data_IF_630094865701
#
_entry.id   IF_630094865701
#
_cell.length_a   1.000
_cell.length_b   1.000
_cell.length_c   1.000
_cell.angle_alpha   90.00
_cell.angle_beta   90.00
_cell.angle_gamma   90.00
#
_symmetry.space_group_name_H-M   'P 1'
#
loop_
_entity.id
_entity.type
_entity.pdbx_description
1 polymer ?
#
# COMPACT_ATOMS: atom_id res chain seq x y z
N UNK A 1 -14.84 2.99 49.61
CA UNK A 1 -15.57 1.97 48.55
C UNK A 1 -14.09 2.05 47.25
N UNK A 2 -13.64 0.88 47.24
CA UNK A 2 -12.35 0.71 46.25
C UNK A 2 -12.76 1.84 44.81
N UNK A 3 -11.49 2.52 44.54
CA UNK A 3 -11.75 3.23 43.42
C UNK A 3 -12.05 2.38 41.85
N UNK A 4 -13.02 3.06 41.13
CA UNK A 4 -12.43 2.07 40.05
C UNK A 4 -11.17 1.95 39.95
N UNK A 5 -11.19 0.51 39.13
CA UNK A 5 -9.63 0.20 38.22
C UNK A 5 -10.08 0.67 37.23
N UNK A 6 -9.27 1.62 36.65
CA UNK A 6 -9.25 2.48 35.13
C UNK A 6 -8.70 1.05 34.42
N UNK A 7 -9.14 1.20 33.02
CA UNK A 7 -8.61 0.05 32.01
C UNK A 7 -7.72 -0.39 31.73
N UNK A 8 -7.38 -1.71 31.57
CA UNK A 8 -5.88 -1.95 30.72
C UNK A 8 -4.85 -2.58 31.33
N UNK A 9 -4.87 -2.65 32.96
CA UNK A 9 -3.28 -3.14 33.67
C UNK A 9 -2.17 -2.42 33.08
N UNK A 10 -1.95 -1.19 32.79
CA UNK A 10 -1.17 -0.24 32.48
C UNK A 10 -0.50 0.21 33.70
N UNK A 11 0.74 0.41 34.54
CA UNK A 11 1.57 0.72 35.59
C UNK A 11 0.40 2.73 36.03
N UNK A 12 -0.17 3.28 37.10
CA UNK A 12 -0.17 4.31 37.09
C UNK A 12 0.77 5.15 37.18
N UNK A 13 0.68 6.23 36.18
CA UNK A 13 1.90 7.25 36.79
C UNK A 13 1.41 8.09 37.77
N UNK A 14 2.61 8.34 38.64
CA UNK A 14 2.44 9.33 39.58
C UNK A 14 2.74 11.04 38.75
N UNK A 15 1.64 11.45 38.14
CA UNK A 15 2.06 12.71 37.51
C UNK A 15 2.56 13.72 38.37
N UNK A 16 2.61 14.03 39.85
CA UNK A 16 2.92 14.67 40.54
C UNK A 16 4.65 14.62 40.80
N UNK A 17 5.03 13.25 40.46
CA UNK A 17 6.65 12.97 40.11
C UNK A 17 7.28 13.10 39.24
N UNK A 18 6.40 13.69 37.41
CA UNK A 18 6.80 13.49 36.51
C UNK A 18 8.08 14.80 36.46
N UNK A 19 9.03 14.21 36.19
CA UNK A 19 10.27 15.03 36.12
C UNK A 19 9.94 15.85 34.34
N UNK A 20 9.12 15.28 33.70
CA UNK A 20 9.70 15.97 32.79
C UNK A 20 10.23 14.59 31.39
N UNK A 21 10.50 15.28 30.23
CA UNK A 21 11.17 14.27 29.07
C UNK A 21 12.27 14.48 29.06
N UNK A 22 13.08 13.40 29.20
CA UNK A 22 14.46 13.63 29.13
C UNK A 22 15.07 14.04 27.75
N UNK A 23 16.07 14.70 27.48
CA UNK A 23 16.55 14.95 25.87
C UNK A 23 16.31 13.85 25.16
N UNK A 24 15.64 14.07 23.94
CA UNK A 24 15.38 13.04 22.99
C UNK A 24 16.10 12.04 21.92
N UNK A 25 15.79 11.54 22.42
CA UNK A 25 15.98 10.84 20.92
C UNK A 25 14.86 10.60 20.00
N UNK A 26 14.78 11.07 19.22
CA UNK A 26 13.94 11.39 17.96
C UNK A 26 13.10 10.41 16.87
N UNK A 27 11.70 10.05 16.81
CA UNK A 27 11.47 9.45 15.60
C UNK A 27 10.95 10.62 14.68
N UNK A 28 11.57 10.42 13.55
CA UNK A 28 10.99 11.06 12.25
C UNK A 28 9.94 10.56 11.97
N UNK A 29 9.15 11.42 11.86
CA UNK A 29 7.99 11.19 11.37
C UNK A 29 7.17 12.41 10.38
N UNK A 30 6.60 12.06 9.42
CA UNK A 30 6.48 13.45 8.32
C UNK A 30 5.46 13.95 8.58
N UNK A 31 5.65 16.09 8.26
CA UNK A 31 5.47 16.68 8.61
C UNK A 31 4.33 16.97 8.47
N UNK A 32 3.06 16.44 7.54
CA UNK A 32 2.09 16.08 7.02
C UNK A 32 1.23 15.28 7.74
N UNK A 33 1.73 14.40 8.89
CA UNK A 33 0.88 13.84 9.97
C UNK A 33 -0.06 14.91 10.82
N UNK A 34 1.50 15.77 10.94
CA UNK A 34 0.91 16.67 12.31
C UNK A 34 0.23 17.71 11.67
N UNK A 35 0.98 18.48 10.40
CA UNK A 35 -0.10 19.50 9.84
C UNK A 35 -1.45 19.57 9.44
N UNK A 36 -1.43 18.50 8.30
CA UNK A 36 -2.43 18.35 7.50
C UNK A 36 -3.17 17.16 8.32
N UNK A 37 -3.17 16.13 8.48
CA UNK A 37 -3.98 15.17 8.96
C UNK A 37 -4.03 14.79 10.39
N UNK A 38 -3.77 15.02 11.36
CA UNK A 38 -3.88 14.89 12.54
C UNK A 38 -5.19 15.90 13.23
N UNK A 39 -6.05 16.98 12.90
CA UNK A 39 -7.22 17.19 12.88
C UNK A 39 -8.51 15.81 12.67
N UNK A 40 -8.09 15.15 11.28
CA UNK A 40 -9.28 14.39 11.30
C UNK A 40 -8.88 13.19 11.61
N UNK A 41 -8.22 12.97 12.47
CA UNK A 41 -7.96 11.74 12.90
C UNK A 41 -8.61 12.01 14.46
N UNK A 42 -9.20 10.31 15.18
CA UNK A 42 -9.60 10.34 16.40
C UNK A 42 -8.48 10.48 17.39
N UNK A 43 -8.85 10.44 18.47
CA UNK A 43 -7.09 10.10 19.33
C UNK A 43 -6.61 8.57 19.74
N UNK A 44 -7.74 7.74 19.42
CA UNK A 44 -7.38 6.57 19.17
C UNK A 44 -6.60 6.13 17.73
N UNK A 45 -7.43 6.72 16.56
CA UNK A 45 -6.64 6.86 15.12
C UNK A 45 -5.23 7.21 15.12
N UNK A 46 -4.97 8.39 15.83
CA UNK A 46 -3.55 9.06 15.83
C UNK A 46 -2.76 8.41 16.86
N UNK A 47 -3.48 7.37 17.68
CA UNK A 47 -2.31 6.67 18.84
C UNK A 47 -1.44 5.75 18.20
N UNK A 48 -2.68 5.05 17.72
CA UNK A 48 -2.46 3.81 16.83
C UNK A 48 -1.34 4.29 15.61
N UNK A 49 -1.42 5.14 14.61
CA UNK A 49 -0.77 6.12 13.50
C UNK A 49 0.37 5.98 14.27
N UNK A 50 0.38 6.68 15.45
CA UNK A 50 2.18 7.02 15.56
C UNK A 50 3.13 5.87 16.38
N UNK A 51 2.17 5.11 16.64
CA UNK A 51 2.36 3.28 17.11
C UNK A 51 3.60 2.84 15.91
N UNK A 52 2.76 3.02 14.54
CA UNK A 52 3.45 2.13 13.73
C UNK A 52 4.28 2.98 12.97
N UNK A 53 4.53 4.25 13.23
CA UNK A 53 5.63 5.34 13.06
C UNK A 53 6.76 5.23 13.83
N UNK A 54 6.50 5.17 15.20
CA UNK A 54 7.59 4.42 16.14
C UNK A 54 8.19 3.17 15.79
N UNK A 55 7.38 2.28 14.93
CA UNK A 55 7.74 0.74 15.01
C UNK A 55 8.60 1.06 13.90
N UNK A 56 8.20 1.92 13.09
CA UNK A 56 8.78 1.75 11.23
C UNK A 56 9.93 3.39 11.22
N UNK A 57 9.34 4.15 11.12
CA UNK A 57 10.82 4.63 10.95
C UNK A 57 11.65 5.14 12.08
N UNK A 58 11.02 5.05 13.62
CA UNK A 58 11.93 4.89 14.30
C UNK A 58 12.39 3.64 15.19
N UNK A 59 12.60 2.89 14.15
CA UNK A 59 14.17 1.57 13.75
C UNK A 59 14.51 1.69 12.57
N UNK A 60 14.09 3.10 11.58
CA UNK A 60 14.47 3.01 10.55
C UNK A 60 14.29 1.85 9.16
N UNK A 61 12.80 1.71 9.23
CA UNK A 61 12.71 0.32 8.57
C UNK A 61 11.39 1.05 7.57
N UNK A 62 10.90 0.54 6.52
CA UNK A 62 9.68 0.93 6.10
C UNK A 62 8.59 0.56 6.44
N UNK A 63 8.40 -0.73 6.87
CA UNK A 63 7.50 -1.55 7.40
C UNK A 63 8.20 -2.39 8.61
N UNK A 64 6.81 -2.74 9.51
CA UNK A 64 7.39 -3.73 10.51
C UNK A 64 6.09 -4.17 10.96
N UNK A 65 6.50 -6.00 11.08
CA UNK A 65 5.85 -7.27 11.55
C UNK A 65 4.43 -6.37 13.52
N UNK A 66 3.56 -5.95 13.09
CA UNK A 66 3.11 -5.67 14.47
C UNK A 66 2.03 -6.44 14.62
N UNK A 67 1.76 -7.30 16.17
CA UNK A 67 0.97 -8.26 16.65
C UNK A 67 -0.66 -6.74 16.99
N UNK A 68 -1.82 -7.18 16.94
CA UNK A 68 -2.33 -6.58 17.73
C UNK A 68 -1.99 -6.53 19.42
N UNK A 69 -1.89 -7.37 20.14
CA UNK A 69 -1.40 -7.50 21.19
C UNK A 69 -0.49 -6.70 21.54
N UNK A 70 0.83 -6.31 20.58
CA UNK A 70 1.97 -5.38 21.02
C UNK A 70 1.33 -4.17 20.14
N UNK A 71 0.28 -3.99 19.66
CA UNK A 71 -0.36 -2.20 19.21
C UNK A 71 -1.19 -2.18 20.77
N UNK A 72 -1.86 -2.89 21.45
CA UNK A 72 -2.36 -2.75 22.81
C UNK A 72 -1.67 -2.36 23.69
N UNK A 73 -0.97 -3.33 23.90
CA UNK A 73 0.14 -3.71 25.15
C UNK A 73 2.02 -3.52 25.38
N UNK A 74 1.99 -3.37 24.08
CA UNK A 74 3.21 -3.25 23.44
C UNK A 74 4.43 -3.77 23.83
N UNK A 75 5.81 -3.97 23.83
CA UNK A 75 6.92 -5.43 23.51
C UNK A 75 7.13 -5.62 24.53
N UNK A 76 7.52 -6.66 25.03
CA UNK A 76 8.02 -7.64 26.26
C UNK A 76 9.10 -8.67 24.97
N UNK A 77 10.36 -8.40 25.42
CA UNK A 77 11.49 -9.07 25.29
C UNK A 77 11.33 -10.51 25.50
N UNK A 78 12.11 -11.49 25.18
CA UNK A 78 11.96 -12.86 25.76
C UNK A 78 12.61 -13.09 27.39
N UNK A 79 13.35 -12.53 27.45
CA UNK A 79 14.09 -12.42 28.42
C UNK A 79 13.33 -10.86 29.83
N UNK A 80 11.92 -10.96 29.50
CA UNK A 80 11.23 -10.54 30.35
C UNK A 80 11.44 -8.65 30.59
N UNK A 81 11.94 -7.88 29.61
CA UNK A 81 12.34 -6.69 29.29
C UNK A 81 11.54 -5.95 29.02
N UNK A 82 10.88 -5.23 29.49
CA UNK A 82 9.77 -4.47 28.52
C UNK A 82 10.50 -2.87 27.99
N UNK A 83 9.90 -3.05 26.65
CA UNK A 83 10.38 -2.17 25.77
C UNK A 83 9.52 -0.72 25.53
N UNK A 84 7.77 -1.08 25.28
CA UNK A 84 7.04 -0.09 25.52
C UNK A 84 5.78 -0.39 26.54
N UNK A 85 5.02 0.19 25.83
CA UNK A 85 3.52 0.27 26.70
C UNK A 85 2.14 0.06 25.51
N UNK A 86 2.97 0.09 24.21
CA UNK A 86 1.61 0.07 22.99
C UNK A 86 0.52 1.68 22.90
N UNK A 87 -0.42 0.92 22.61
CA UNK A 87 -1.21 2.43 22.85
C UNK A 87 -2.29 2.50 23.74
N UNK A 88 -2.11 1.42 24.60
CA UNK A 88 -2.88 1.65 25.91
C UNK A 88 -4.85 1.15 25.84
N UNK A 89 -5.12 1.23 24.18
CA UNK A 89 -6.11 1.05 23.40
C UNK A 89 -6.83 -0.41 23.99
N UNK A 90 -8.05 -0.64 24.27
CA UNK A 90 -8.91 -2.18 23.84
C UNK A 90 -8.58 -2.46 22.23
N UNK A 91 -8.52 -4.14 22.15
CA UNK A 91 -8.11 -4.82 21.42
C UNK A 91 -9.09 -4.39 19.86
N UNK A 92 -10.69 -3.81 20.48
CA UNK A 92 -11.78 -3.62 19.72
C UNK A 92 -11.65 -2.15 18.86
N UNK A 93 -10.95 -1.31 19.62
CA UNK A 93 -10.89 0.13 19.39
C UNK A 93 -9.35 0.26 18.71
N UNK A 94 -8.27 -0.41 18.65
CA UNK A 94 -7.41 -0.69 17.95
C UNK A 94 -8.20 -1.54 16.71
N UNK A 95 -8.74 -1.98 16.71
CA UNK A 95 -9.24 -2.91 15.40
C UNK A 95 -9.77 -2.29 14.39
N UNK A 96 -10.77 -0.96 15.08
CA UNK A 96 -11.53 0.01 14.78
C UNK A 96 -10.77 1.25 13.55
N UNK A 97 -9.75 1.48 14.91
CA UNK A 97 -8.93 2.20 14.06
C UNK A 97 -7.75 2.10 13.03
N UNK A 98 -7.41 1.03 13.02
CA UNK A 98 -6.79 0.30 12.21
C UNK A 98 -7.48 0.11 10.39
N UNK A 99 -8.86 0.00 10.86
CA UNK A 99 -10.12 0.18 9.77
C UNK A 99 -9.86 1.34 9.05
N UNK A 100 -10.18 2.48 9.80
CA UNK A 100 -10.08 3.83 9.55
C UNK A 100 -9.00 4.07 9.33
N UNK A 101 -8.02 3.94 9.87
CA UNK A 101 -6.80 4.32 9.22
C UNK A 101 -6.43 4.05 7.80
N UNK A 102 -6.92 2.86 7.32
CA UNK A 102 -6.47 2.08 6.05
C UNK A 102 -7.90 2.43 4.89
N UNK A 103 -8.79 2.67 5.51
CA UNK A 103 -9.71 3.60 4.17
C UNK A 103 -9.57 4.65 4.28
N UNK A 104 -9.03 5.48 4.90
CA UNK A 104 -8.46 7.30 5.07
C UNK A 104 -6.97 6.97 4.33
N UNK A 105 -6.66 5.61 3.56
CA UNK A 105 -5.36 5.57 2.97
C UNK A 105 -3.72 5.77 3.88
N UNK A 106 -3.89 5.86 5.37
CA UNK A 106 -2.81 6.99 5.81
C UNK A 106 -1.86 5.30 5.45
N UNK A 107 -2.09 4.35 5.72
CA UNK A 107 -1.32 2.84 6.47
C UNK A 107 -1.68 1.84 5.23
N UNK A 108 -0.61 0.73 5.45
CA UNK A 108 -0.78 -0.54 4.13
C UNK A 108 -1.05 -1.43 5.24
N UNK A 109 -1.57 -2.12 5.00
CA UNK A 109 -1.20 -3.34 6.27
C UNK A 109 -1.92 -4.87 5.30
N UNK A 110 -0.39 -5.27 5.71
CA UNK A 110 -0.20 -6.76 4.61
C UNK A 110 -0.13 -7.65 6.00
N UNK A 111 -1.51 -8.81 5.46
CA UNK A 111 -1.66 -9.95 6.52
C UNK A 111 -0.41 -10.99 5.53
N UNK A 112 0.20 -11.54 6.79
CA UNK A 112 1.15 -12.65 6.79
C UNK A 112 0.45 -13.89 6.97
N UNK A 113 0.13 -14.84 6.01
CA UNK A 113 -0.27 -16.28 6.44
C UNK A 113 1.29 -17.32 6.22
N UNK A 114 1.18 -18.31 7.38
CA UNK A 114 2.40 -18.92 7.14
C UNK A 114 1.75 -20.70 7.10
N UNK A 115 1.83 -21.22 5.48
CA UNK A 115 1.04 -22.48 5.51
C UNK A 115 1.52 -23.41 6.87
N UNK A 116 2.16 -23.69 7.74
CA UNK A 116 2.91 -24.18 8.77
C UNK A 116 2.63 -24.21 9.94
N UNK A 117 2.49 -22.97 10.36
CA UNK A 117 2.59 -22.25 11.89
C UNK A 117 1.43 -21.12 11.89
N UNK A 118 0.54 -21.52 10.89
CA UNK A 118 -1.09 -20.20 11.14
C UNK A 118 -0.39 -18.53 10.79
N UNK A 119 -1.29 -17.60 11.53
CA UNK A 119 -1.56 -16.45 10.96
C UNK A 119 -0.22 -15.67 11.92
N UNK A 120 0.81 -14.90 11.37
CA UNK A 120 2.03 -14.67 11.52
C UNK A 120 0.85 -13.15 11.78
N UNK A 121 1.67 -12.11 12.39
CA UNK A 121 2.07 -10.34 12.95
C UNK A 121 1.18 -10.06 11.91
N UNK A 122 0.85 -9.04 11.28
CA UNK A 122 0.39 -8.35 10.04
C UNK A 122 1.67 -6.91 10.38
N UNK A 123 1.82 -7.31 8.81
CA UNK A 123 3.15 -5.86 8.76
C UNK A 123 2.36 -4.81 8.40
N UNK A 124 3.00 -3.82 8.84
CA UNK A 124 2.03 -2.57 8.80
C UNK A 124 3.35 -1.47 8.18
N UNK A 125 2.74 -0.82 6.94
CA UNK A 125 3.80 0.53 6.29
C UNK A 125 2.61 1.28 6.99
N UNK A 126 3.39 2.99 6.70
CA UNK A 126 2.96 4.53 5.90
C UNK A 126 2.45 4.36 4.41
N UNK A 127 1.21 4.87 4.06
CA UNK A 127 1.03 5.02 2.55
C UNK A 127 1.95 6.18 2.00
N UNK A 128 3.06 5.56 1.96
CA UNK A 128 3.85 7.14 1.00
C UNK A 128 3.72 6.93 -0.03
N UNK A 129 3.61 8.27 -0.68
CA UNK A 129 3.60 8.56 -2.01
C UNK A 129 5.05 8.50 -2.74
N UNK A 130 5.05 7.79 -4.11
CA UNK A 130 6.24 7.52 -4.60
C UNK A 130 6.72 8.17 -5.54
N UNK A 131 6.18 9.51 -5.34
CA UNK A 131 6.65 10.95 -6.23
C UNK A 131 8.12 11.42 -5.91
N UNK A 132 8.96 10.89 -5.04
CA UNK A 132 10.08 11.08 -4.84
C UNK A 132 11.19 10.21 -6.28
N UNK A 133 11.15 10.40 -7.30
CA UNK A 133 12.48 9.62 -8.41
C UNK A 133 13.58 10.55 -7.93
N UNK A 134 14.49 10.43 -6.62
CA UNK A 134 15.54 11.52 -6.27
C UNK A 134 16.58 11.26 -7.80
N UNK A 135 16.25 12.24 -8.58
CA UNK A 135 17.10 12.47 -9.95
C UNK A 135 18.22 13.22 -9.01
N UNK A 136 19.30 13.22 -9.15
CA UNK A 136 20.23 13.98 -8.19
C UNK A 136 20.19 15.43 -8.30
N UNK A 137 19.66 16.11 -7.24
CA UNK A 137 20.19 17.69 -6.67
C UNK A 137 19.98 17.70 -4.99
N UNK A 138 20.84 16.41 -4.60
CA UNK A 138 21.39 17.04 -2.68
C UNK A 138 22.77 17.30 -2.86
N UNK A 139 23.57 17.70 -4.12
CA UNK A 139 24.70 17.81 -4.18
C UNK A 139 24.74 18.79 -3.89
N UNK A 140 25.53 20.33 -2.40
CA UNK A 140 25.55 20.95 -2.42
C UNK A 140 24.42 22.13 -2.01
N UNK A 141 23.59 22.23 -0.61
CA UNK A 141 23.47 23.66 -0.37
C UNK A 141 23.96 23.93 0.66
N UNK A 142 24.75 25.21 0.76
CA UNK A 142 25.63 25.49 1.83
C UNK A 142 24.75 25.80 3.00
N UNK A 143 25.28 26.11 4.53
CA UNK A 143 24.47 26.55 5.50
C UNK A 143 24.81 27.76 5.34
N UNK A 144 23.94 28.95 5.00
CA UNK A 144 23.05 29.98 5.39
C UNK A 144 21.28 29.83 6.19
N UNK A 145 21.65 30.18 7.14
CA UNK A 145 20.30 30.53 7.17
C UNK A 145 19.93 31.64 7.52
N UNK A 146 18.99 32.28 6.49
CA UNK A 146 18.40 33.77 6.89
C UNK A 146 16.76 33.47 6.79
N UNK A 147 16.57 33.54 7.83
CA UNK A 147 15.21 33.82 8.26
C UNK A 147 14.40 34.55 7.44
N UNK A 148 12.99 33.99 6.50
CA UNK A 148 12.00 34.64 5.97
C UNK A 148 11.22 34.44 6.25
N UNK A 149 11.18 35.42 7.83
CA UNK A 149 9.60 35.73 8.47
C UNK A 149 8.79 36.09 7.24
N UNK A 150 7.70 36.06 7.01
CA UNK A 150 6.65 36.55 5.64
C UNK A 150 6.30 37.70 6.71
N UNK A 151 5.79 39.09 5.69
CA UNK A 151 6.04 40.47 6.28
C UNK A 151 4.29 40.45 6.95
N UNK A 152 3.59 39.58 7.12
CA UNK A 152 2.75 40.00 7.39
C UNK A 152 1.29 39.10 7.97
N UNK A 153 1.87 38.71 9.19
CA UNK A 153 1.38 37.40 10.66
C UNK A 153 1.04 39.02 11.13
N UNK A 154 -0.17 39.38 11.79
CA UNK A 154 -0.30 39.91 12.55
C UNK A 154 0.08 40.25 13.95
N UNK A 155 0.49 40.55 15.16
CA UNK A 155 1.40 40.64 16.16
C UNK A 155 0.56 40.04 17.28
N UNK A 156 1.30 39.12 18.13
CA UNK A 156 0.70 38.43 19.11
C UNK A 156 0.70 39.69 20.19
N UNK A 157 -0.86 39.33 21.08
CA UNK A 157 -0.89 40.70 22.23
C UNK A 157 0.26 39.98 23.15
N UNK A 158 0.96 41.14 24.01
CA UNK A 158 2.27 40.92 24.46
C UNK A 158 2.36 40.50 25.95
N UNK A 159 3.46 39.22 26.42
CA UNK A 159 3.06 39.27 27.83
C UNK A 159 4.76 39.88 28.01
N UNK A 160 3.86 40.81 29.20
CA UNK A 160 5.21 41.79 29.64
C UNK A 160 6.18 41.12 30.94
N UNK A 161 7.04 42.13 30.42
CA UNK A 161 8.46 41.63 30.91
C UNK A 161 8.30 41.83 32.82
N UNK A 162 8.70 40.78 33.15
CA UNK A 162 9.57 41.22 34.39
C UNK A 162 10.09 40.08 34.87
N UNK A 163 11.45 40.55 35.24
CA UNK A 163 12.55 39.78 35.69
C UNK A 163 12.74 39.78 37.09
N UNK A 164 12.95 38.81 37.66
CA UNK A 164 13.55 38.37 39.18
C UNK A 164 15.40 38.44 38.86
N UNK A 165 16.17 39.16 39.33
CA UNK A 165 17.51 39.20 38.80
C UNK A 165 18.06 38.25 40.02
N UNK A 166 18.75 37.23 40.57
CA UNK A 166 19.75 37.23 40.81
C UNK A 166 19.72 35.29 42.12
N UNK A 167 20.74 34.58 40.99
CA UNK A 167 21.15 33.51 42.11
C UNK A 167 22.75 33.38 41.35
N UNK A 168 23.63 32.95 42.73
CA UNK A 168 24.97 33.03 42.41
C UNK A 168 25.99 31.68 41.63
N UNK A 169 26.83 32.83 41.14
CA UNK A 169 27.99 32.17 40.39
C UNK A 169 28.56 31.12 41.74
N UNK A 170 28.91 29.58 41.99
CA UNK A 170 29.84 28.87 42.24
C UNK A 170 29.67 27.66 41.85
N UNK A 171 30.14 26.95 40.68
CA UNK A 171 31.09 26.40 40.43
C UNK A 171 31.83 26.15 39.04
N UNK A 172 32.61 26.93 38.65
CA UNK A 172 33.39 26.76 37.25
C UNK A 172 34.13 25.49 37.25
N UNK A 173 33.72 24.39 36.61
CA UNK A 173 34.73 23.34 36.46
C UNK A 173 34.88 22.75 34.95
N UNK A 174 35.71 23.36 34.43
CA UNK A 174 36.76 23.30 32.76
C UNK A 174 35.73 22.48 31.95
N UNK A 175 35.43 22.71 30.83
CA UNK A 175 35.36 22.46 29.41
C UNK A 175 36.65 21.92 28.91
N UNK A 176 37.32 21.20 28.84
CA UNK A 176 38.35 20.44 27.85
C UNK A 176 37.90 20.61 26.50
N UNK A 177 38.54 21.46 25.78
CA UNK A 177 38.44 20.78 24.28
C UNK A 177 39.02 19.40 23.46
N UNK A 178 38.54 19.06 23.12
CA UNK A 178 38.69 18.23 21.78
C UNK A 178 40.12 16.98 22.27
N UNK A 179 39.87 15.34 21.91
CA UNK A 179 40.17 15.62 19.91
C UNK A 179 39.14 14.51 19.55
N UNK A 180 38.48 15.24 18.04
CA UNK A 180 38.49 14.59 17.19
C UNK A 180 39.48 13.16 16.92
N UNK A 181 38.37 12.09 16.93
CA UNK A 181 39.30 10.92 16.24
C UNK A 181 38.47 9.26 17.02
N UNK A 182 37.55 8.94 16.57
CA UNK A 182 37.41 7.23 15.88
C UNK A 182 37.27 7.11 15.31
N UNK A 183 37.77 6.59 13.91
CA UNK A 183 37.58 5.72 12.55
C UNK A 183 37.70 4.86 13.24
N UNK A 184 36.35 3.87 14.00
CA UNK A 184 36.27 2.40 14.27
C UNK A 184 35.62 2.11 13.22
N UNK A 185 36.36 0.96 12.30
CA UNK A 185 35.66 0.34 10.93
C UNK A 185 35.04 -0.93 11.59
N UNK A 186 33.84 -0.61 11.15
CA UNK A 186 32.99 -2.00 10.84
C UNK A 186 33.14 -2.46 10.10
N UNK A 187 33.37 -4.27 10.20
CA UNK A 187 33.80 -4.69 9.20
C UNK A 187 32.38 -5.08 7.96
N UNK A 188 32.56 -4.39 6.69
CA UNK A 188 31.53 -4.48 5.92
C UNK A 188 31.90 -6.06 5.50
N UNK A 189 30.87 -7.00 5.63
CA UNK A 189 30.86 -8.06 5.17
C UNK A 189 29.90 -7.30 4.04
N UNK A 190 31.16 -7.00 2.83
CA UNK A 190 30.58 -6.81 1.63
C UNK A 190 30.00 -8.58 0.81
N UNK A 191 29.06 -9.16 1.11
CA UNK A 191 28.17 -10.11 0.41
C UNK A 191 28.11 -9.66 -0.95
N UNK A 192 29.09 -9.79 -1.93
CA UNK A 192 28.26 -9.41 -3.27
C UNK A 192 27.02 -10.45 -3.42
N UNK A 193 26.06 -9.41 -3.08
CA UNK A 193 24.76 -10.03 -4.22
C UNK A 193 25.14 -10.05 -5.76
N UNK A 194 25.68 -10.51 -6.32
CA UNK A 194 25.60 -10.46 -7.76
C UNK A 194 23.87 -10.71 -8.16
N UNK A 195 23.50 -9.12 -8.34
CA UNK A 195 22.09 -9.01 -8.92
C UNK A 195 22.16 -9.68 -10.15
N UNK A 196 21.62 -11.19 -10.66
CA UNK A 196 21.42 -11.93 -11.30
C UNK A 196 20.37 -11.23 -12.56
N UNK A 197 21.01 -10.52 -13.84
CA UNK A 197 19.62 -10.08 -14.46
C UNK A 197 18.34 -10.75 -14.84
N UNK A 198 17.42 -9.94 -14.51
CA UNK A 198 16.55 -11.16 -14.97
C UNK A 198 16.32 -11.42 -16.89
N UNK A 199 16.54 -12.40 -16.81
CA UNK A 199 16.46 -12.89 -18.42
C UNK A 199 15.13 -12.57 -19.30
N UNK A 200 15.07 -12.04 -20.67
CA UNK A 200 13.63 -11.49 -21.23
C UNK A 200 12.33 -12.71 -20.80
N UNK A 201 12.50 -14.08 -21.02
CA UNK A 201 11.94 -14.74 -20.54
C UNK A 201 11.24 -14.86 -19.24
N UNK A 202 12.00 -14.83 -17.92
CA UNK A 202 11.58 -14.49 -16.83
C UNK A 202 10.54 -13.33 -16.72
N UNK A 203 10.64 -12.21 -17.25
CA UNK A 203 9.80 -10.92 -17.59
C UNK A 203 8.89 -11.18 -18.04
N UNK A 204 8.42 -12.06 -19.20
CA UNK A 204 7.26 -12.18 -19.67
C UNK A 204 6.34 -13.01 -18.84
N UNK A 205 7.08 -14.16 -18.60
CA UNK A 205 6.64 -15.00 -16.88
C UNK A 205 5.80 -14.47 -16.44
N UNK A 206 6.99 -13.42 -15.58
CA UNK A 206 6.23 -12.44 -14.40
C UNK A 206 5.21 -11.24 -15.11
N UNK A 207 5.08 -10.91 -16.30
CA UNK A 207 3.72 -10.33 -16.55
C UNK A 207 2.90 -11.09 -17.13
N UNK A 208 3.26 -12.67 -17.57
CA UNK A 208 1.74 -13.55 -17.62
C UNK A 208 1.14 -13.62 -16.27
N UNK A 209 1.78 -14.17 -15.22
CA UNK A 209 0.93 -14.41 -13.88
C UNK A 209 0.44 -13.08 -13.51
N UNK A 210 0.84 -11.82 -13.74
CA UNK A 210 0.29 -10.31 -13.14
C UNK A 210 -0.99 -10.48 -14.01
N UNK A 211 -1.06 -10.64 -15.50
CA UNK A 211 -2.60 -10.46 -15.88
C UNK A 211 -3.68 -11.58 -15.70
N UNK A 212 -2.78 -12.48 -15.15
CA UNK A 212 -3.90 -13.30 -14.07
C UNK A 212 -4.40 -13.20 -12.58
N UNK A 213 -3.85 -12.02 -12.10
CA UNK A 213 -4.27 -11.19 -11.17
C UNK A 213 -2.75 -11.94 -9.58
N UNK A 214 -2.10 -12.53 -10.24
CA UNK A 214 -0.74 -12.62 -9.38
C UNK A 214 -0.01 -11.67 -9.39
N UNK A 215 0.38 -11.35 -7.61
CA UNK A 215 1.13 -10.18 -7.00
C UNK A 215 2.59 -10.45 -8.10
N UNK A 216 2.53 -8.80 -8.06
CA UNK A 216 4.24 -8.98 -9.00
C UNK A 216 5.59 -9.46 -8.06
N UNK A 217 5.21 -8.95 -6.74
CA UNK A 217 6.24 -10.03 -5.82
C UNK A 217 6.10 -11.55 -5.50
N UNK A 218 5.05 -12.04 -5.89
CA UNK A 218 4.78 -13.56 -5.64
C UNK A 218 5.25 -14.03 -7.12
N UNK A 219 4.34 -13.26 -8.52
CA UNK A 219 5.32 -13.79 -9.79
C UNK A 219 6.38 -13.79 -9.88
N UNK A 220 7.82 -12.54 -9.03
CA UNK A 220 8.80 -12.94 -9.08
C UNK A 220 9.35 -14.05 -8.39
N UNK A 221 8.81 -13.95 -6.78
CA UNK A 221 9.31 -15.34 -6.26
C UNK A 221 8.79 -16.62 -7.43
N UNK A 222 7.67 -17.14 -7.83
CA UNK A 222 7.41 -18.18 -8.72
C UNK A 222 8.35 -18.23 -9.82
N UNK A 223 8.68 -17.30 -10.14
CA UNK A 223 9.83 -17.39 -11.37
C UNK A 223 11.66 -17.98 -11.08
N UNK A 224 11.67 -17.23 -9.71
CA UNK A 224 12.81 -17.71 -9.01
C UNK A 224 12.67 -18.97 -8.51
N UNK A 225 11.70 -19.41 -8.34
CA UNK A 225 11.74 -20.84 -7.93
C UNK A 225 11.48 -21.60 -8.54
N UNK A 226 10.21 -22.03 -9.69
CA UNK A 226 10.14 -22.55 -10.81
C UNK A 226 10.76 -22.88 -12.01
N UNK A 227 10.83 -23.96 -12.25
CA UNK A 227 11.35 -23.30 -14.33
C UNK A 227 10.10 -22.71 -15.21
N UNK A 228 10.44 -22.30 -16.02
CA UNK A 228 9.76 -21.31 -17.09
C UNK A 228 9.05 -22.76 -17.63
N UNK A 229 9.20 -23.68 -18.02
CA UNK A 229 8.09 -24.41 -18.59
C UNK A 229 7.42 -25.32 -17.60
N UNK A 230 7.60 -25.33 -16.48
CA UNK A 230 6.32 -25.63 -15.30
C UNK A 230 5.13 -24.60 -15.26
N UNK A 231 6.02 -23.49 -15.31
CA UNK A 231 4.80 -22.15 -14.89
C UNK A 231 4.10 -21.78 -16.21
N UNK A 232 4.94 -22.25 -17.52
CA UNK A 232 3.70 -21.88 -18.72
C UNK A 232 3.08 -23.31 -19.10
N UNK A 233 3.41 -24.41 -18.15
CA UNK A 233 2.29 -25.54 -18.52
C UNK A 233 0.67 -25.12 -17.76
N UNK A 234 1.21 -24.57 -16.47
CA UNK A 234 0.19 -24.28 -15.48
C UNK A 234 -0.82 -23.19 -15.76
N UNK A 235 -0.19 -22.36 -16.48
CA UNK A 235 -0.70 -20.95 -16.65
C UNK A 235 -1.41 -21.50 -18.23
N UNK A 236 -1.71 -22.31 -18.71
CA UNK A 236 -1.76 -23.16 -20.42
C UNK A 236 -3.49 -24.12 -19.50
N UNK A 237 -2.63 -24.41 -18.79
CA UNK A 237 -4.59 -26.10 -17.85
C UNK A 237 -4.96 -24.40 -17.12
N UNK A 238 -4.54 -23.83 -16.76
CA UNK A 238 -5.62 -22.73 -16.00
C UNK A 238 -6.93 -22.68 -16.43
N UNK A 239 -7.55 -22.09 -17.70
CA UNK A 239 -8.97 -22.35 -17.99
C UNK A 239 -9.25 -23.47 -17.88
N UNK A 240 -9.26 -24.54 -17.98
CA UNK A 240 -10.09 -25.92 -17.69
C UNK A 240 -9.60 -26.49 -16.53
N UNK A 241 -9.19 -25.64 -15.20
CA UNK A 241 -9.56 -25.71 -13.85
C UNK A 241 -10.80 -24.49 -13.83
N UNK A 242 -11.66 -23.78 -14.43
CA UNK A 242 -12.74 -22.96 -14.34
C UNK A 242 -12.10 -22.00 -13.13
N UNK A 243 -11.57 -21.35 -12.35
CA UNK A 243 -11.03 -20.98 -11.47
C UNK A 243 -12.02 -19.87 -11.00
N UNK A 244 -12.57 -19.82 -9.57
CA UNK A 244 -13.61 -18.41 -9.17
C UNK A 244 -12.00 -17.83 -9.16
N UNK A 245 -11.18 -18.03 -8.97
CA UNK A 245 -10.12 -16.93 -8.34
C UNK A 245 -8.50 -17.73 -9.34
N UNK A 246 -8.31 -17.08 -10.04
CA UNK A 246 -7.52 -17.68 -11.66
C UNK A 246 -5.88 -17.03 -10.38
N UNK A 247 -5.85 -16.26 -9.87
CA UNK A 247 -4.60 -16.02 -9.32
C UNK A 247 -3.71 -17.04 -8.07
N UNK A 248 -5.08 -17.57 -7.08
CA UNK A 248 -5.11 -18.54 -5.87
C UNK A 248 -5.15 -19.82 -6.58
N UNK A 249 -5.45 -20.02 -7.68
CA UNK A 249 -5.48 -21.61 -8.49
C UNK A 249 -4.00 -21.69 -9.00
N UNK A 250 -3.48 -20.65 -9.79
CA UNK A 250 -2.45 -20.52 -11.20
C UNK A 250 -1.18 -21.31 -9.19
N UNK A 251 -1.08 -19.37 -8.52
CA UNK A 251 -0.25 -20.32 -7.31
C UNK A 251 0.13 -21.22 -6.57
N UNK A 252 -1.49 -21.98 -6.36
CA UNK A 252 -1.67 -23.36 -6.08
C UNK A 252 -0.81 -24.76 -6.80
N UNK A 253 -1.36 -24.68 -8.22
CA UNK A 253 -1.04 -25.38 -9.21
C UNK A 253 0.36 -25.43 -9.41
N UNK A 254 1.15 -24.27 -9.45
CA UNK A 254 2.57 -24.29 -9.69
C UNK A 254 3.87 -24.84 -8.19
N UNK A 255 3.00 -24.46 -6.98
CA UNK A 255 4.15 -24.59 -5.51
C UNK A 255 3.31 -26.24 -5.68
N UNK A 256 2.33 -26.67 -5.98
CA UNK A 256 1.97 -28.22 -5.64
C UNK A 256 2.03 -29.05 -7.04
N UNK A 257 3.01 -28.50 -8.11
CA UNK A 257 2.73 -29.16 -9.20
C UNK A 257 1.95 -30.26 -9.84
N UNK A 258 0.77 -29.23 -9.72
CA UNK A 258 -0.78 -29.99 -9.82
C UNK A 258 -0.96 -30.75 -11.57
N UNK A 259 -1.44 -31.81 -11.49
CA UNK A 259 -1.42 -32.30 -12.89
C UNK A 259 -2.21 -32.25 -13.27
N UNK A 260 -2.61 -32.90 -14.46
CA UNK A 260 -3.63 -32.09 -15.86
C UNK A 260 -5.14 -32.06 -15.31
N UNK A 261 -5.54 -31.27 -15.45
CA UNK A 261 -7.10 -31.30 -14.59
C UNK A 261 -8.03 -32.21 -16.00
N UNK A 262 -9.32 -32.61 -15.38
CA UNK A 262 -10.12 -33.70 -16.20
C UNK A 262 -10.92 -33.02 -17.32
N UNK A 263 -10.32 -33.77 -18.66
CA UNK A 263 -10.85 -32.74 -19.86
C UNK A 263 -9.61 -32.11 -20.36
N UNK A 264 -8.23 -32.05 -19.83
CA UNK A 264 -7.30 -31.09 -20.39
C UNK A 264 -6.64 -32.75 -21.27
N UNK A 265 -6.63 -32.36 -22.63
CA UNK A 265 -5.76 -33.23 -23.54
C UNK A 265 -4.79 -32.23 -24.39
N UNK A 266 -3.69 -32.19 -23.69
CA UNK A 266 -2.63 -32.08 -24.37
C UNK A 266 -1.96 -32.39 -25.76
N UNK A 267 -2.29 -31.44 -26.13
CA UNK A 267 -2.04 -31.55 -28.08
C UNK A 267 -0.63 -32.03 -28.11
N UNK A 268 -1.02 -33.33 -27.85
CA UNK A 268 0.57 -34.37 -29.13
C UNK A 268 0.36 -33.76 -30.66
N UNK A 269 1.24 -33.42 -31.13
CA UNK A 269 1.70 -33.36 -32.54
C UNK A 269 0.72 -33.83 -33.09
N UNK A 270 -0.58 -33.40 -33.78
CA UNK A 270 -1.78 -33.99 -34.33
C UNK A 270 -1.55 -35.34 -34.69
N UNK A 271 -2.26 -36.24 -33.98
CA UNK A 271 -3.36 -37.48 -34.37
C UNK A 271 -5.06 -37.35 -33.84
N UNK A 272 -5.60 -37.87 -34.65
CA UNK A 272 -7.29 -38.60 -34.44
C UNK A 272 -8.44 -37.83 -33.26
N UNK A 273 -9.06 -37.84 -33.40
CA UNK A 273 -10.67 -37.82 -33.69
C UNK A 273 -11.19 -37.60 -32.26
N UNK A 274 -12.66 -36.91 -32.17
CA UNK A 274 -14.27 -37.49 -31.99
C UNK A 274 -14.44 -37.33 -30.84
N UNK A 275 -15.42 -35.87 -30.76
CA UNK A 275 -16.89 -36.52 -30.12
C UNK A 275 -17.29 -35.61 -28.87
N UNK A 276 -18.22 -34.61 -29.14
CA UNK A 276 -19.89 -34.45 -28.45
C UNK A 276 -18.98 -34.01 -26.58
N UNK A 277 -20.20 -33.56 -26.35
CA UNK A 277 -21.71 -32.46 -26.52
C UNK A 277 -21.86 -31.96 -25.12
N UNK A 278 -22.31 -30.87 -24.74
CA UNK A 278 -23.12 -30.54 -23.39
C UNK A 278 -22.80 -29.02 -23.36
N UNK A 279 -24.82 -28.81 -23.74
CA UNK A 279 -24.66 -27.11 -23.92
C UNK A 279 -25.16 -26.34 -22.65
N UNK A 280 -24.83 -24.99 -22.59
CA UNK A 280 -26.32 -23.84 -21.76
C UNK A 280 -25.01 -22.67 -21.46
N UNK A 281 -25.50 -21.35 -22.28
CA UNK A 281 -26.46 -20.93 -23.21
C UNK A 281 -25.95 -19.50 -23.12
N UNK A 282 -25.88 -18.66 -23.79
CA UNK A 282 -25.60 -17.66 -24.34
C UNK A 282 -26.81 -17.04 -25.34
N UNK A 283 -27.06 -15.36 -25.04
CA UNK A 283 -27.44 -14.69 -25.95
C UNK A 283 -26.64 -14.36 -26.99
N UNK A 284 -27.16 -13.70 -28.03
CA UNK A 284 -26.51 -14.12 -29.63
C UNK A 284 -25.13 -12.57 -29.47
N UNK A 285 -24.00 -13.54 -29.93
CA UNK A 285 -22.82 -12.97 -30.13
C UNK A 285 -22.72 -11.92 -31.14
N UNK A 286 -23.94 -11.01 -31.58
CA UNK A 286 -23.33 -10.41 -32.86
C UNK A 286 -23.21 -8.78 -32.73
N UNK A 287 -23.94 -7.95 -32.04
CA UNK A 287 -23.21 -6.91 -31.84
C UNK A 287 -22.66 -6.33 -30.98
N UNK A 288 -21.67 -7.11 -29.74
CA UNK A 288 -20.75 -6.83 -28.53
C UNK A 288 -19.67 -6.96 -29.45
N UNK A 289 -19.41 -7.13 -30.60
CA UNK A 289 -18.15 -6.63 -31.52
C UNK A 289 -17.89 -5.45 -32.20
N UNK A 290 -19.33 -4.90 -32.80
CA UNK A 290 -18.86 -3.76 -33.41
C UNK A 290 -18.67 -2.56 -32.84
N UNK A 291 -18.20 -2.59 -31.11
CA UNK A 291 -17.89 -1.02 -30.41
C UNK A 291 -16.43 -1.75 -29.51
N UNK A 292 -15.91 -2.76 -30.32
CA UNK A 292 -14.98 -3.51 -29.22
C UNK A 292 -13.71 -2.46 -29.61
N UNK A 293 -13.00 -2.01 -31.24
CA UNK A 293 -12.25 -1.30 -31.34
C UNK A 293 -11.92 -0.06 -30.99
N UNK A 294 -13.78 0.95 -30.49
CA UNK A 294 -14.00 2.10 -30.25
C UNK A 294 -13.57 1.63 -28.75
N UNK A 295 -14.15 1.19 -28.01
CA UNK A 295 -14.21 0.89 -26.49
C UNK A 295 -12.25 0.96 -26.30
N UNK A 296 -11.55 0.11 -27.00
CA UNK A 296 -9.84 -0.14 -26.94
C UNK A 296 -9.92 1.28 -26.96
N UNK A 297 -9.75 1.82 -28.03
CA UNK A 297 -9.44 3.40 -28.36
C UNK A 297 -9.65 4.59 -27.36
N UNK A 298 -11.02 4.31 -26.68
CA UNK A 298 -11.31 4.86 -25.35
C UNK A 298 -10.24 4.45 -23.77
N UNK A 299 -10.06 3.51 -23.98
CA UNK A 299 -9.38 3.08 -22.73
C UNK A 299 -8.18 3.60 -22.96
N UNK A 300 -7.52 3.77 -24.00
CA UNK A 300 -6.08 4.52 -24.13
C UNK A 300 -5.84 5.50 -23.82
N UNK A 301 -6.81 6.49 -24.11
CA UNK A 301 -7.18 7.47 -23.86
C UNK A 301 -7.64 7.93 -22.61
N UNK A 302 -8.24 7.27 -22.11
CA UNK A 302 -8.92 7.79 -20.64
C UNK A 302 -7.56 7.28 -19.90
N UNK A 303 -6.48 6.13 -19.93
CA UNK A 303 -5.76 5.99 -19.19
C UNK A 303 -4.48 7.23 -18.98
N UNK A 304 -4.58 8.38 -20.17
CA UNK A 304 -3.85 9.17 -20.12
C UNK A 304 -4.52 10.31 -19.35
N UNK A 305 -5.57 10.77 -19.41
CA UNK A 305 -6.27 11.26 -18.26
C UNK A 305 -6.88 11.33 -16.62
N UNK A 306 -7.00 9.88 -16.80
CA UNK A 306 -7.06 9.61 -14.95
C UNK A 306 -6.40 9.08 -14.54
N UNK A 307 -5.36 8.74 -15.49
CA UNK A 307 -3.93 7.58 -15.02
C UNK A 307 -4.33 5.91 -15.51
N UNK A 308 -3.41 5.45 -15.75
CA UNK A 308 -3.56 3.87 -15.96
C UNK A 308 -4.23 2.82 -14.93
N UNK A 309 -3.76 3.02 -13.87
CA UNK A 309 -4.35 2.83 -12.89
C UNK A 309 -6.03 2.66 -12.22
N UNK A 310 -6.52 4.22 -12.58
CA UNK A 310 -7.57 4.14 -12.40
C UNK A 310 -8.41 3.83 -13.49
N UNK A 311 -7.74 3.92 -14.57
CA UNK A 311 -8.93 3.59 -15.87
C UNK A 311 -8.89 1.87 -15.85
N UNK A 312 -7.38 1.33 -15.46
CA UNK A 312 -7.41 -0.12 -15.74
C UNK A 312 -8.28 -0.68 -14.76
N UNK A 313 -8.53 -0.08 -13.30
CA UNK A 313 -9.27 -0.46 -12.64
C UNK A 313 -10.91 -0.22 -12.99
N UNK A 314 -11.46 0.73 -13.49
CA UNK A 314 -13.03 1.00 -13.75
C UNK A 314 -13.18 0.87 -15.34
N UNK A 315 -12.33 0.50 -16.08
CA UNK A 315 -12.73 0.38 -17.63
C UNK A 315 -12.06 -0.65 -18.09
N UNK A 316 -11.51 -1.49 -18.01
CA UNK A 316 -10.66 -2.17 -18.42
C UNK A 316 -11.48 -4.01 -18.90
N UNK A 317 -12.56 -3.95 -18.73
CA UNK A 317 -13.30 -4.87 -19.23
C UNK A 317 -14.94 -4.53 -19.09
N UNK A 318 -14.68 -2.79 -19.55
CA UNK A 318 -16.52 -2.01 -19.87
C UNK A 318 -16.65 -2.73 -21.29
N UNK A 319 -17.63 -2.12 -21.50
CA UNK A 319 -17.65 -2.68 -23.79
C UNK A 319 -18.94 -1.51 -23.24
N UNK A 320 -19.19 -0.92 -24.90
CA UNK A 320 -20.05 -0.40 -25.05
C UNK A 320 -21.24 -1.68 -25.73
N UNK A 321 -22.49 -1.01 -24.84
CA UNK A 321 -23.83 -2.38 -25.34
C UNK A 321 -24.55 -1.55 -26.86
N UNK A 322 -24.60 0.15 -26.49
CA UNK A 322 -25.34 0.48 -27.71
C UNK A 322 -24.96 2.18 -27.82
N UNK A 323 -25.26 2.81 -28.60
CA UNK A 323 -25.13 4.14 -29.26
C UNK A 323 -26.02 4.33 -29.97
N UNK A 324 -27.12 5.02 -29.35
CA UNK A 324 -28.38 5.39 -29.98
C UNK A 324 -28.01 6.52 -29.83
N UNK A 325 -28.66 7.48 -31.22
CA UNK A 325 -28.06 9.20 -30.91
C UNK A 325 -26.50 9.46 -30.59
N UNK A 326 -27.20 10.88 -29.42
CA UNK A 326 -26.09 11.14 -28.65
C UNK A 326 -26.30 10.21 -27.38
N UNK A 327 -26.55 8.93 -26.85
CA UNK A 327 -26.52 8.23 -25.74
C UNK A 327 -25.94 7.15 -26.34
N UNK A 328 -24.05 7.13 -25.08
CA UNK A 328 -24.01 5.72 -25.17
C UNK A 328 -24.06 5.07 -23.50
N UNK A 329 -24.70 4.06 -24.08
CA UNK A 329 -24.51 2.57 -22.80
C UNK A 329 -23.50 2.04 -22.89
N UNK A 330 -22.83 2.27 -21.60
CA UNK A 330 -21.69 1.29 -21.03
C UNK A 330 -22.00 0.10 -19.89
N UNK A 331 -21.63 -0.91 -20.52
CA UNK A 331 -21.75 -1.99 -19.46
C UNK A 331 -20.35 -2.19 -18.52
N UNK A 332 -20.17 -2.13 -17.57
CA UNK A 332 -19.12 -1.97 -16.57
C UNK A 332 -18.99 -3.77 -16.38
N UNK A 333 -17.89 -4.57 -15.99
CA UNK A 333 -17.46 -5.27 -16.02
C UNK A 333 -18.10 -6.11 -14.19
N UNK A 334 -18.13 -5.08 -13.27
CA UNK A 334 -18.52 -5.59 -11.72
C UNK A 334 -19.48 -4.48 -11.53
N UNK A 335 -20.84 -4.84 -11.01
CA UNK A 335 -21.53 -3.90 -10.56
C UNK A 335 -20.93 -2.83 -9.38
N UNK A 336 -20.22 -3.14 -8.72
CA UNK A 336 -19.74 -2.56 -7.48
C UNK A 336 -19.06 -1.58 -8.20
N UNK A 337 -18.42 -0.91 -9.64
CA UNK A 337 -17.25 0.03 -10.01
C UNK A 337 -18.60 1.00 -10.23
N UNK A 338 -19.77 0.66 -10.40
CA UNK A 338 -20.79 1.49 -10.97
C UNK A 338 -20.57 3.25 -9.38
N UNK A 339 -20.57 2.41 -8.18
CA UNK A 339 -20.42 3.18 -7.11
C UNK A 339 -19.01 3.54 -6.89
N UNK A 340 -17.84 3.70 -7.75
CA UNK A 340 -16.99 3.95 -7.31
C UNK A 340 -16.74 5.09 -8.72
N UNK A 341 -17.73 5.16 -9.60
CA UNK A 341 -17.79 6.52 -10.95
C UNK A 341 -17.99 7.68 -10.11
N UNK A 342 -17.30 8.34 -10.39
CA UNK A 342 -17.48 9.78 -9.74
C UNK A 342 -18.04 10.95 -11.47
N UNK A 343 -18.09 12.03 -10.85
CA UNK A 343 -18.93 12.74 -11.87
C UNK A 343 -17.76 12.74 -13.19
N UNK A 344 -16.36 13.53 -12.27
CA UNK A 344 -15.07 13.28 -13.29
C UNK A 344 -14.85 12.07 -14.24
N UNK A 345 -14.56 11.24 -13.88
CA UNK A 345 -15.16 10.26 -14.62
C UNK A 345 -16.19 9.76 -15.65
N UNK A 346 -17.17 10.67 -15.32
CA UNK A 346 -18.48 10.28 -16.62
C UNK A 346 -17.74 11.41 -17.86
N UNK A 347 -17.52 12.72 -16.89
CA UNK A 347 -16.83 13.72 -18.12
C UNK A 347 -15.90 13.20 -18.47
N UNK A 348 -15.17 12.69 -18.15
CA UNK A 348 -13.56 12.14 -18.92
C UNK A 348 -13.95 10.66 -20.12
N UNK A 349 -14.99 10.23 -19.71
CA UNK A 349 -15.51 8.87 -21.22
C UNK A 349 -16.38 10.16 -22.05
N UNK A 350 -16.77 10.95 -21.82
CA UNK A 350 -17.86 11.56 -22.56
C UNK A 350 -16.81 12.56 -23.42
N UNK A 351 -16.05 12.99 -23.03
CA UNK A 351 -14.82 14.05 -23.06
C UNK A 351 -14.37 13.10 -24.85
N UNK A 352 -14.12 11.94 -24.31
CA UNK A 352 -13.12 11.20 -25.10
C UNK A 352 -14.04 10.34 -26.20
N UNK A 353 -14.97 9.82 -26.31
CA UNK A 353 -16.14 9.59 -27.17
C UNK A 353 -16.34 10.75 -27.43
N UNK A 354 -16.58 11.41 -27.17
CA UNK A 354 -17.00 13.36 -27.91
C UNK A 354 -15.90 13.71 -29.16
N UNK A 355 -14.62 13.35 -28.78
CA UNK A 355 -13.72 13.53 -29.23
C UNK A 355 -13.82 12.60 -30.85
N UNK A 356 -13.97 11.12 -30.19
CA UNK A 356 -13.41 10.15 -31.30
C UNK A 356 -14.67 9.61 -32.49
N UNK A 357 -16.11 10.25 -31.79
CA UNK A 357 -17.17 10.48 -32.53
C UNK A 357 -17.68 11.55 -33.53
N UNK A 358 -16.75 13.03 -33.05
CA UNK A 358 -16.92 14.22 -33.63
C UNK A 358 -18.52 14.56 -33.27
N UNK A 359 -18.97 14.28 -32.10
CA UNK A 359 -19.88 14.51 -31.90
C UNK A 359 -20.06 14.72 -30.19
N UNK A 360 -21.00 15.39 -29.72
CA UNK A 360 -21.39 15.47 -28.54
C UNK A 360 -21.96 13.91 -28.02
N UNK A 361 -21.71 13.17 -26.95
CA UNK A 361 -22.29 12.81 -26.38
C UNK A 361 -22.77 12.33 -24.97
N UNK A 362 -23.94 11.48 -24.25
CA UNK A 362 -23.95 11.13 -23.05
C UNK A 362 -23.72 9.87 -22.52
N UNK A 363 -23.29 9.82 -21.14
CA UNK A 363 -22.85 8.12 -21.10
C UNK A 363 -23.58 7.72 -20.11
N UNK A 364 -23.94 6.90 -19.56
CA UNK A 364 -25.09 5.82 -18.97
C UNK A 364 -23.82 4.45 -18.46
N UNK A 365 -23.97 4.46 -17.08
CA UNK A 365 -23.20 2.91 -17.39
C UNK A 365 -24.03 2.33 -16.57
N UNK A 366 -24.00 1.13 -16.98
CA UNK A 366 -25.24 -0.14 -16.47
C UNK A 366 -23.94 -1.30 -16.26
N UNK A 367 -24.52 -1.97 -15.07
CA UNK A 367 -23.44 -3.51 -14.41
C UNK A 367 -24.53 -4.41 -14.18
#
# INVERSE_FOLDING_TARGET
>A
MPKRQDNNGLPEIDWSRFEGITAPTYTQTPDAVFDWIMPYLTGAELKVLLYIIRRTFGFKKEADAISIEQLCNGIVTRDGRRLDLGTGLKRATVLEALRSLREKNLIIAQQQRDPLTGSKPTVYSLNLRQDYSHSGVYSSIPRSMEEHTPQDAPPYPGVQKGAPQGLPEQDRGVCQEEPNGYAQAYPQQTAQETVKQKTAEELKLISELIKYGVSPSTAQELVEEFDAEHISQQIEMLPHRRPKDPAAVLVKAIRQSWGPPSGYRRSAPADASSGEAGITGEAPAGEADQYAALWARVTDLLAQHLGRPTCNMLFSRARILSAEGDRICVLLAEPWHRTQIKPEHVMAVETVLAMLLGRRVKVEFTA
#
